data_IF_661203379033
#
_entry.id   IF_661203379033
#
_cell.length_a   1.000
_cell.length_b   1.000
_cell.length_c   1.000
_cell.angle_alpha   90.00
_cell.angle_beta   90.00
_cell.angle_gamma   90.00
#
_symmetry.space_group_name_H-M   'P 1'
#
loop_
_entity.id
_entity.type
_entity.pdbx_description
1 polymer ?
#
# COMPACT_ATOMS: atom_id res chain seq x y z
N UNK A 1 -4.16 23.63 -8.08
CA UNK A 1 -4.32 21.69 -8.06
C UNK A 1 -4.13 21.02 -7.09
N UNK A 2 -4.82 20.22 -6.92
CA UNK A 2 -4.88 18.63 -5.53
C UNK A 2 -5.02 17.67 -6.05
N UNK A 3 -4.19 16.76 -5.93
CA UNK A 3 -3.91 15.76 -5.96
C UNK A 3 -4.32 14.50 -4.91
N UNK A 4 -5.66 14.09 -5.16
CA UNK A 4 -5.68 13.16 -3.19
C UNK A 4 -5.02 11.93 -3.44
N UNK A 5 -5.03 11.26 -2.37
CA UNK A 5 -3.96 9.90 -1.68
C UNK A 5 -4.91 9.00 -2.46
N UNK A 6 -6.55 8.68 -2.61
CA UNK A 6 -7.38 7.72 -3.58
C UNK A 6 -7.48 8.31 -4.65
N UNK A 7 -7.38 8.18 -5.59
CA UNK A 7 -7.45 8.84 -7.00
C UNK A 7 -9.34 8.90 -7.29
N UNK A 8 -9.32 10.49 -7.54
CA UNK A 8 -10.46 10.79 -7.72
C UNK A 8 -10.37 10.67 -9.32
N UNK A 9 -10.89 9.30 -9.84
CA UNK A 9 -11.32 8.90 -11.53
C UNK A 9 -12.48 8.10 -11.17
N UNK A 10 -13.31 8.75 -12.31
CA UNK A 10 -14.14 7.42 -12.44
C UNK A 10 -13.69 6.70 -13.24
N UNK A 11 -13.58 5.39 -12.82
CA UNK A 11 -13.02 4.25 -13.54
C UNK A 11 -13.72 3.92 -15.04
N UNK A 12 -14.66 3.65 -15.12
CA UNK A 12 -15.58 3.57 -16.33
C UNK A 12 -15.94 4.20 -17.30
N UNK A 13 -15.36 5.53 -17.30
CA UNK A 13 -15.09 6.63 -18.39
C UNK A 13 -13.19 6.57 -18.91
N UNK A 14 -13.15 6.88 -19.80
CA UNK A 14 -11.68 6.77 -20.98
C UNK A 14 -11.20 8.40 -20.16
N UNK A 15 -9.95 7.91 -20.29
CA UNK A 15 -9.22 9.01 -19.56
C UNK A 15 -9.18 10.27 -19.85
N UNK A 16 -9.45 10.61 -21.53
CA UNK A 16 -9.84 11.74 -22.19
C UNK A 16 -11.42 12.44 -21.49
N UNK A 17 -12.05 11.57 -21.26
CA UNK A 17 -13.32 11.89 -20.45
C UNK A 17 -12.90 12.52 -18.68
N UNK A 18 -12.57 11.76 -18.23
CA UNK A 18 -11.83 11.99 -16.66
C UNK A 18 -11.45 13.22 -16.90
N UNK A 19 -10.36 13.80 -17.81
CA UNK A 19 -9.51 15.04 -17.81
C UNK A 19 -10.47 15.93 -18.65
N UNK A 20 -11.60 15.85 -18.76
CA UNK A 20 -12.32 17.27 -19.73
C UNK A 20 -13.92 16.95 -18.87
N UNK A 21 -13.88 16.06 -17.48
CA UNK A 21 -15.32 16.31 -16.84
C UNK A 21 -16.07 17.68 -16.21
N UNK A 22 -14.70 18.55 -15.93
CA UNK A 22 -14.91 19.56 -15.31
C UNK A 22 -14.37 20.75 -15.82
N UNK A 23 -14.63 20.65 -17.01
CA UNK A 23 -14.21 21.71 -18.32
C UNK A 23 -15.38 22.20 -19.19
N UNK A 24 -15.26 23.56 -19.21
CA UNK A 24 -16.31 24.10 -19.65
C UNK A 24 -15.39 24.63 -21.40
N UNK A 25 -14.28 24.65 -21.57
CA UNK A 25 -13.58 24.63 -22.43
C UNK A 25 -13.57 23.93 -24.03
N UNK A 26 -14.03 24.15 -25.30
CA UNK A 26 -14.19 23.27 -26.27
C UNK A 26 -13.24 22.17 -26.51
N UNK A 27 -13.55 21.16 -26.98
CA UNK A 27 -13.06 19.87 -27.04
C UNK A 27 -11.72 19.79 -27.46
N UNK A 28 -11.60 20.17 -28.84
CA UNK A 28 -10.59 20.45 -29.73
C UNK A 28 -9.39 20.98 -28.70
N UNK A 29 -9.66 22.08 -28.08
CA UNK A 29 -8.56 22.77 -27.44
C UNK A 29 -8.16 22.34 -26.71
N UNK A 30 -9.16 21.91 -25.76
CA UNK A 30 -8.61 20.68 -24.29
C UNK A 30 -7.53 19.30 -25.17
N UNK A 31 -7.96 18.84 -25.79
CA UNK A 31 -6.92 18.44 -26.87
C UNK A 31 -5.34 18.34 -27.12
N UNK A 32 -5.46 19.87 -27.60
CA UNK A 32 -4.16 20.24 -27.64
C UNK A 32 -3.16 20.57 -26.65
N UNK A 33 -4.27 21.23 -25.39
CA UNK A 33 -3.37 21.47 -24.10
C UNK A 33 -3.11 19.99 -23.52
N UNK A 34 -3.97 19.30 -23.61
CA UNK A 34 -3.62 17.44 -23.19
C UNK A 34 -2.50 17.15 -23.72
N UNK A 35 -2.10 17.27 -25.03
CA UNK A 35 -1.16 16.84 -25.90
C UNK A 35 0.51 17.62 -25.42
N UNK A 36 -0.30 18.75 -25.23
CA UNK A 36 1.56 19.74 -24.71
C UNK A 36 1.55 19.28 -23.55
N UNK A 37 0.74 19.27 -22.39
CA UNK A 37 1.30 19.32 -21.25
C UNK A 37 2.11 17.42 -21.23
N UNK A 38 1.21 16.49 -22.24
CA UNK A 38 2.10 15.32 -22.30
C UNK A 38 3.24 15.08 -23.16
N UNK A 39 3.69 15.99 -23.84
CA UNK A 39 4.83 15.98 -24.36
C UNK A 39 5.55 16.61 -23.55
N UNK A 40 5.16 18.21 -23.04
CA UNK A 40 6.18 18.51 -22.08
C UNK A 40 7.16 17.89 -21.23
N UNK A 41 6.15 17.04 -20.50
CA UNK A 41 6.33 16.57 -18.93
C UNK A 41 6.72 14.80 -19.09
N UNK A 42 6.73 14.48 -20.68
CA UNK A 42 6.77 13.23 -21.26
C UNK A 42 5.78 12.13 -20.16
N UNK A 43 4.63 12.58 -20.43
CA UNK A 43 3.58 11.49 -19.72
C UNK A 43 3.06 10.98 -21.18
N UNK A 44 3.33 9.05 -20.83
CA UNK A 44 2.83 8.73 -21.72
C UNK A 44 1.62 7.73 -21.15
N UNK A 45 0.03 8.10 -20.89
CA UNK A 45 -1.21 8.06 -21.05
C UNK A 45 -1.86 7.75 -22.75
N UNK A 46 -2.41 6.25 -22.74
CA UNK A 46 -3.78 6.40 -23.51
C UNK A 46 -5.09 7.19 -23.30
N UNK A 47 -5.34 8.43 -24.06
CA UNK A 47 -6.46 9.14 -23.74
C UNK A 47 -7.91 8.38 -24.46
N UNK A 48 -7.67 7.40 -25.09
CA UNK A 48 -9.57 6.53 -25.21
C UNK A 48 -9.39 5.42 -24.45
N UNK A 49 -8.56 4.39 -23.65
CA UNK A 49 -8.90 3.93 -23.18
C UNK A 49 -9.57 4.35 -21.73
N UNK A 50 -10.33 3.52 -20.74
CA UNK A 50 -11.47 3.18 -19.54
C UNK A 50 -10.32 3.16 -18.66
N UNK A 51 -10.20 4.53 -17.53
CA UNK A 51 -9.31 4.24 -16.58
C UNK A 51 -9.01 3.09 -15.70
N UNK A 52 -10.53 1.91 -15.54
CA UNK A 52 -10.17 0.92 -14.90
C UNK A 52 -9.16 0.34 -15.10
N UNK A 53 -8.59 0.18 -16.62
CA UNK A 53 -7.57 -0.63 -17.36
C UNK A 53 -6.17 0.18 -17.01
N UNK A 54 -6.09 1.21 -16.14
CA UNK A 54 -4.24 1.98 -16.26
C UNK A 54 -3.98 1.26 -14.66
N UNK A 55 -2.60 1.20 -15.44
CA UNK A 55 -1.36 0.54 -13.56
C UNK A 55 -1.97 2.52 -12.82
N UNK A 56 -1.55 2.01 -11.23
CA UNK A 56 -1.56 3.24 -10.08
C UNK A 56 -0.66 4.62 -10.99
N UNK A 57 0.46 4.08 -11.29
CA UNK A 57 1.18 5.36 -11.86
C UNK A 57 0.76 5.75 -13.14
N UNK A 58 0.10 5.17 -13.72
CA UNK A 58 -1.06 6.06 -15.06
C UNK A 58 -2.06 6.62 -14.37
N UNK A 59 -2.89 5.99 -13.52
CA UNK A 59 -3.86 6.74 -12.88
C UNK A 59 -3.42 8.18 -12.36
N UNK A 60 -2.04 7.83 -11.82
CA UNK A 60 -1.06 9.15 -11.20
C UNK A 60 -1.28 10.35 -11.65
N UNK A 61 -1.00 9.76 -13.10
CA UNK A 61 -0.78 11.13 -14.30
C UNK A 61 -1.66 12.03 -14.90
N UNK A 62 -2.43 10.85 -15.06
CA UNK A 62 -3.79 11.42 -15.10
C UNK A 62 -4.68 12.64 -14.08
N UNK A 63 -4.33 11.81 -12.60
CA UNK A 63 -4.83 13.19 -11.37
C UNK A 63 -3.47 14.58 -12.26
N UNK A 64 -2.55 14.18 -12.12
CA UNK A 64 -1.69 15.37 -12.36
C UNK A 64 -1.95 15.75 -14.01
N UNK A 65 -2.09 15.57 -15.00
CA UNK A 65 -2.68 16.47 -15.88
C UNK A 65 -3.93 16.90 -15.74
N UNK A 66 -4.91 16.60 -15.16
CA UNK A 66 -6.34 16.95 -14.47
C UNK A 66 -5.45 18.31 -13.70
N UNK A 67 -4.76 18.60 -12.43
CA UNK A 67 -4.62 19.79 -12.54
C UNK A 67 -3.76 20.42 -13.53
N UNK A 68 -3.07 20.12 -14.02
CA UNK A 68 -2.06 21.06 -15.28
C UNK A 68 -2.52 21.20 -16.38
N UNK A 69 -4.07 20.93 -16.45
CA UNK A 69 -4.71 21.91 -17.57
C UNK A 69 -5.13 23.47 -16.84
N UNK A 70 -5.45 23.37 -15.77
CA UNK A 70 -5.89 24.45 -15.09
C UNK A 70 -4.41 25.72 -15.29
N UNK A 71 -3.73 25.56 -15.15
CA UNK A 71 -2.44 25.89 -14.94
C UNK A 71 -2.21 26.91 -13.74
N UNK A 72 -2.16 25.57 -12.81
CA UNK A 72 -2.07 25.74 -11.06
C UNK A 72 -1.08 26.81 -10.91
N UNK A 73 -0.95 27.63 -9.86
CA UNK A 73 0.05 28.33 -9.40
C UNK A 73 1.28 27.41 -7.90
N UNK A 74 -0.62 26.79 -7.22
CA UNK A 74 -0.18 25.88 -6.23
C UNK A 74 -0.37 24.48 -7.14
N UNK A 75 0.32 23.53 -5.99
CA UNK A 75 -0.04 21.96 -6.63
C UNK A 75 0.32 21.77 -5.41
N UNK A 76 -0.76 20.90 -4.19
CA UNK A 76 -1.09 20.17 -3.43
C UNK A 76 -1.11 18.82 -3.67
N UNK A 77 -0.40 17.80 -2.90
CA UNK A 77 -0.37 15.96 -3.07
C UNK A 77 0.17 16.01 -1.71
N UNK A 78 -1.08 14.95 -1.85
CA UNK A 78 -1.46 14.20 -0.89
C UNK A 78 -1.14 12.62 -0.38
N UNK A 79 -0.05 12.44 0.21
CA UNK A 79 0.30 10.95 -0.11
C UNK A 79 0.77 10.28 -1.47
N UNK A 80 1.12 10.92 -2.66
CA UNK A 80 1.07 10.32 -4.24
C UNK A 80 1.52 9.50 -4.42
N UNK A 81 2.38 9.03 -3.64
CA UNK A 81 3.33 7.87 -3.55
C UNK A 81 2.79 6.61 -3.26
N UNK A 82 1.73 6.59 -2.43
CA UNK A 82 1.43 5.45 -1.24
C UNK A 82 1.27 3.93 -2.47
N UNK A 83 0.48 4.30 -3.62
CA UNK A 83 0.35 2.66 -4.39
C UNK A 83 1.68 2.77 -5.40
N UNK A 84 2.82 3.78 -5.77
CA UNK A 84 3.83 3.75 -6.93
C UNK A 84 4.46 3.10 -6.41
N UNK A 85 5.71 2.22 -7.65
CA UNK A 85 6.78 1.61 -7.70
C UNK A 85 7.71 2.22 -7.31
N UNK A 86 9.06 2.28 -6.68
CA UNK A 86 10.34 2.99 -6.58
C UNK A 86 10.95 3.81 -7.95
N UNK A 87 10.35 2.67 -9.29
CA UNK A 87 10.46 3.76 -10.42
C UNK A 87 9.71 4.63 -11.04
N UNK A 88 8.27 4.09 -10.50
CA UNK A 88 7.04 5.13 -10.62
C UNK A 88 7.43 6.92 -9.88
N UNK A 89 7.79 6.47 -8.93
CA UNK A 89 8.21 7.29 -7.65
C UNK A 89 9.65 8.49 -8.01
N UNK A 90 10.35 7.79 -8.52
CA UNK A 90 11.57 8.43 -9.59
C UNK A 90 10.78 9.46 -10.16
N UNK A 91 9.95 8.75 -11.50
CA UNK A 91 9.48 9.67 -12.50
C UNK A 91 8.72 10.94 -12.32
N UNK A 92 7.98 10.22 -10.87
CA UNK A 92 7.07 11.48 -10.36
C UNK A 92 7.88 12.55 -10.11
N UNK A 93 9.10 12.58 -9.66
CA UNK A 93 9.54 13.24 -8.72
C UNK A 93 10.90 13.94 -9.71
N UNK A 94 10.92 13.74 -10.44
CA UNK A 94 11.34 14.27 -11.83
C UNK A 94 10.26 15.58 -12.58
N UNK A 95 8.86 14.88 -12.80
CA UNK A 95 8.42 15.81 -12.95
C UNK A 95 8.11 17.12 -11.83
N UNK A 96 7.99 16.51 -10.88
CA UNK A 96 7.56 17.55 -9.51
C UNK A 96 9.05 18.89 -9.43
N UNK A 97 9.92 18.66 -10.09
CA UNK A 97 11.17 19.32 -10.08
C UNK A 97 11.08 20.52 -10.90
N UNK A 98 10.48 19.91 -12.47
CA UNK A 98 9.86 20.63 -13.42
C UNK A 98 9.29 21.75 -12.86
N UNK A 99 8.10 21.26 -12.45
CA UNK A 99 7.02 21.82 -12.09
C UNK A 99 7.75 23.21 -11.27
N UNK A 100 7.94 22.83 -10.10
CA UNK A 100 9.06 23.47 -9.41
C UNK A 100 10.16 25.27 -10.25
N UNK A 101 10.66 24.10 -10.73
CA UNK A 101 11.61 25.21 -11.71
C UNK A 101 10.83 26.12 -12.90
N UNK A 102 9.47 25.52 -13.00
CA UNK A 102 8.57 26.73 -13.94
C UNK A 102 7.96 27.40 -12.89
N UNK A 103 7.91 27.72 -11.52
CA UNK A 103 7.26 28.55 -10.42
C UNK A 103 5.72 27.94 -9.89
N UNK A 104 6.18 26.69 -9.89
CA UNK A 104 4.47 26.51 -9.37
C UNK A 104 4.67 25.26 -7.95
N UNK A 105 3.97 26.72 -7.24
CA UNK A 105 4.63 25.92 -5.33
C UNK A 105 3.81 25.04 -5.28
N UNK A 106 4.81 23.77 -4.69
CA UNK A 106 4.38 22.41 -4.46
C UNK A 106 4.08 22.60 -3.02
N UNK A 107 2.96 21.79 -2.38
CA UNK A 107 2.79 21.43 -1.28
C UNK A 107 2.71 19.93 -0.81
N UNK A 108 4.09 19.06 -0.68
CA UNK A 108 3.97 17.79 -0.61
C UNK A 108 3.64 17.06 0.80
N UNK A 109 2.21 16.31 1.03
CA UNK A 109 1.93 16.05 2.38
C UNK A 109 2.49 14.23 1.90
N UNK A 110 3.31 13.84 3.34
CA UNK A 110 3.81 12.44 3.11
C UNK A 110 4.41 12.08 4.97
N UNK A 111 4.27 11.06 5.17
CA UNK A 111 5.24 10.38 6.21
C UNK A 111 6.35 9.76 6.23
N UNK A 112 6.55 9.56 4.30
CA UNK A 112 7.68 8.92 4.33
C UNK A 112 8.55 9.71 3.90
N UNK A 113 10.04 9.71 5.16
CA UNK A 113 10.75 10.63 5.31
C UNK A 113 11.86 10.83 4.35
N UNK A 114 12.42 9.41 3.40
CA UNK A 114 13.33 9.36 2.61
C UNK A 114 12.75 10.39 0.76
N UNK A 115 11.62 10.12 0.89
CA UNK A 115 10.56 11.43 -0.01
C UNK A 115 10.75 12.80 0.25
N UNK A 116 10.80 12.80 1.55
CA UNK A 116 10.82 14.77 1.76
C UNK A 116 12.34 14.60 1.67
N UNK A 117 13.39 14.20 2.02
CA UNK A 117 14.83 14.38 2.29
C UNK A 117 14.83 14.49 0.52
N UNK A 118 14.52 14.25 -0.13
CA UNK A 118 15.13 13.67 -1.62
C UNK A 118 14.13 14.85 -2.63
N UNK A 119 13.33 15.24 -2.01
CA UNK A 119 11.74 16.50 -2.96
C UNK A 119 12.28 17.28 -2.82
N UNK A 120 12.16 17.66 -1.35
CA UNK A 120 11.57 18.97 -0.44
C UNK A 120 12.99 19.96 -0.37
N UNK A 121 12.57 21.34 0.03
CA UNK A 121 13.67 22.58 0.27
C UNK A 121 13.38 22.63 1.31
N UNK A 122 12.28 22.36 1.94
CA UNK A 122 11.48 22.91 3.42
C UNK A 122 10.53 22.14 4.03
N UNK A 123 10.70 21.39 5.14
CA UNK A 123 9.82 20.53 5.72
C UNK A 123 9.24 21.50 7.35
N UNK A 124 7.98 21.12 6.94
CA UNK A 124 6.98 21.18 7.92
C UNK A 124 6.50 19.97 8.73
N UNK A 125 7.09 20.11 10.04
CA UNK A 125 6.68 18.30 10.82
C UNK A 125 5.59 19.22 11.67
N UNK A 126 3.87 18.31 11.06
CA UNK A 126 2.85 18.19 12.28
C UNK A 126 2.60 17.18 13.16
N UNK A 127 2.11 17.62 14.11
CA UNK A 127 2.22 16.64 15.22
C UNK A 127 0.92 16.57 16.00
N UNK A 128 -0.32 16.18 15.77
CA UNK A 128 -1.71 15.83 16.53
C UNK A 128 -2.33 17.27 16.65
N UNK A 129 -2.72 17.50 15.01
CA UNK A 129 -3.10 19.24 14.37
C UNK A 129 -1.75 20.22 14.96
N UNK A 130 -0.78 19.89 15.81
CA UNK A 130 -0.03 21.34 15.84
C UNK A 130 1.02 21.25 14.63
N UNK A 131 1.74 22.42 14.13
CA UNK A 131 2.99 22.49 13.99
C UNK A 131 3.81 22.53 14.79
N UNK A 132 4.86 21.68 14.63
CA UNK A 132 5.82 21.33 15.63
C UNK A 132 7.50 22.18 15.06
N UNK A 133 7.66 21.89 14.15
CA UNK A 133 8.84 22.85 13.33
C UNK A 133 8.70 22.99 12.01
N UNK A 134 9.67 24.16 11.54
CA UNK A 134 9.50 24.41 10.11
C UNK A 134 11.20 24.99 10.12
N UNK A 135 11.75 23.92 9.07
CA UNK A 135 13.32 23.58 9.17
C UNK A 135 13.38 23.54 7.17
N UNK A 136 14.87 24.24 6.58
CA UNK A 136 15.28 23.63 5.54
C UNK A 136 16.16 22.30 5.39
N UNK A 137 15.89 21.55 4.46
CA UNK A 137 16.15 20.40 4.30
C UNK A 137 17.15 20.05 4.57
N UNK A 138 18.19 21.01 4.12
CA UNK A 138 19.66 20.84 4.46
C UNK A 138 20.07 20.88 5.98
N UNK A 139 19.18 20.70 6.95
CA UNK A 139 19.50 21.06 8.38
C UNK A 139 18.72 19.92 9.27
N UNK A 140 18.32 18.80 8.85
CA UNK A 140 17.45 18.09 8.82
C UNK A 140 18.11 16.42 8.62
N UNK A 141 18.12 15.83 9.51
CA UNK A 141 18.28 13.78 8.69
C UNK A 141 17.09 13.24 9.05
N UNK A 142 16.93 12.03 8.53
CA UNK A 142 15.62 11.25 8.56
C UNK A 142 15.27 11.10 10.25
N UNK A 143 16.02 10.86 11.01
CA UNK A 143 16.43 10.64 12.42
C UNK A 143 15.78 11.76 13.46
N UNK A 144 15.82 12.61 13.38
CA UNK A 144 15.63 14.56 13.48
C UNK A 144 14.27 14.29 13.28
N UNK A 145 13.38 14.34 11.63
CA UNK A 145 12.48 14.26 11.12
C UNK A 145 10.98 13.24 11.92
N UNK A 146 12.15 12.23 12.43
CA UNK A 146 11.25 10.85 12.77
C UNK A 146 10.92 11.02 14.26
N UNK A 147 12.08 11.95 14.92
CA UNK A 147 12.29 11.94 16.53
C UNK A 147 10.70 13.72 16.74
N UNK A 148 10.81 14.31 15.65
CA UNK A 148 9.82 15.64 15.94
C UNK A 148 8.60 14.98 15.81
N UNK A 149 8.55 13.67 14.63
CA UNK A 149 7.14 13.32 14.25
C UNK A 149 6.76 12.66 15.72
N UNK A 150 7.35 11.68 16.17
CA UNK A 150 6.90 10.39 17.13
C UNK A 150 6.62 11.64 18.46
N UNK A 151 7.93 12.71 18.39
CA UNK A 151 7.70 12.74 20.01
C UNK A 151 8.27 12.37 21.29
N UNK A 152 9.22 11.74 20.68
CA UNK A 152 10.10 10.89 21.37
C UNK A 152 11.53 10.29 20.99
N UNK A 153 12.68 10.24 21.71
CA UNK A 153 13.84 9.70 20.92
C UNK A 153 13.16 7.95 20.54
N UNK A 154 13.44 8.04 18.88
CA UNK A 154 13.62 6.81 18.94
C UNK A 154 14.90 5.79 19.49
N UNK A 155 14.25 5.29 20.10
CA UNK A 155 15.30 4.08 20.21
C UNK A 155 15.88 3.04 18.51
N UNK A 156 16.61 3.35 18.10
CA UNK A 156 17.20 2.51 16.98
C UNK A 156 17.14 1.09 17.36
N UNK A 157 16.37 0.09 16.59
CA UNK A 157 15.88 -1.08 16.98
C UNK A 157 17.16 -2.01 16.38
N UNK A 158 18.26 -2.26 17.54
CA UNK A 158 19.44 -2.95 16.95
C UNK A 158 19.09 -3.96 16.43
N UNK A 159 19.46 -4.85 15.19
CA UNK A 159 19.12 -6.28 14.80
C UNK A 159 19.61 -7.26 16.13
N UNK A 160 18.69 -7.91 16.86
CA UNK A 160 18.84 -9.18 17.99
C UNK A 160 19.68 -9.48 17.14
N UNK A 161 21.08 -10.17 17.75
CA UNK A 161 22.14 -11.39 16.99
C UNK A 161 21.01 -12.59 16.94
N UNK A 162 20.97 -13.35 15.63
CA UNK A 162 20.14 -14.58 15.45
C UNK A 162 20.19 -15.90 16.52
N UNK A 163 19.41 -15.67 17.41
CA UNK A 163 18.79 -16.23 18.08
C UNK A 163 18.15 -17.58 16.95
N UNK A 164 18.18 -17.89 16.10
CA UNK A 164 17.20 -18.55 14.99
C UNK A 164 17.97 -20.18 15.80
N UNK A 165 16.54 -20.84 16.37
CA UNK A 165 16.52 -22.11 16.35
C UNK A 165 16.88 -22.90 15.29
N UNK A 166 17.63 -24.06 15.33
CA UNK A 166 17.69 -25.28 14.00
C UNK A 166 16.21 -25.78 13.97
N UNK A 167 15.50 -25.51 14.85
CA UNK A 167 14.25 -26.64 15.16
C UNK A 167 13.24 -26.24 14.09
N UNK A 168 12.89 -26.54 12.64
CA UNK A 168 11.90 -26.24 11.34
C UNK A 168 10.63 -25.99 12.13
N UNK A 169 9.84 -25.13 11.81
CA UNK A 169 8.72 -24.79 12.51
C UNK A 169 7.41 -25.15 11.17
N UNK A 170 7.93 -24.24 10.19
CA UNK A 170 6.62 -23.98 9.08
C UNK A 170 7.70 -24.62 7.63
N UNK A 171 7.28 -25.67 7.10
CA UNK A 171 7.86 -26.03 5.68
C UNK A 171 6.86 -26.05 4.88
N UNK A 172 6.80 -25.24 3.35
CA UNK A 172 6.13 -24.85 2.41
C UNK A 172 6.69 -25.99 1.10
N UNK A 173 5.96 -27.17 0.51
CA UNK A 173 6.43 -27.92 -0.67
C UNK A 173 5.58 -28.25 -1.40
N UNK A 174 6.18 -28.45 -2.63
CA UNK A 174 5.08 -28.00 -3.89
C UNK A 174 4.11 -27.19 -4.01
N UNK A 175 4.18 -26.73 -3.60
CA UNK A 175 2.62 -25.33 -2.97
C UNK A 175 1.93 -25.12 -4.10
N UNK A 176 0.99 -25.70 -5.03
CA UNK A 176 0.37 -24.89 -6.34
C UNK A 176 -1.20 -24.60 -5.69
N UNK A 177 -1.15 -23.57 -6.77
CA UNK A 177 -3.24 -22.91 -6.59
C UNK A 177 -3.45 -22.87 -8.28
N UNK A 178 -4.68 -22.66 -8.67
CA UNK A 178 -4.77 -22.42 -10.17
C UNK A 178 -6.11 -21.41 -9.93
N UNK A 179 -6.62 -20.47 -9.49
CA UNK A 179 -7.31 -19.42 -9.70
C UNK A 179 -8.67 -19.73 -11.15
N UNK A 180 -9.73 -19.36 -10.54
CA UNK A 180 -10.59 -19.95 -11.51
C UNK A 180 -11.18 -18.07 -12.53
N UNK A 181 -10.47 -17.30 -11.36
CA UNK A 181 -10.47 -15.86 -11.53
C UNK A 181 -9.56 -15.72 -12.27
N UNK A 182 -9.98 -15.05 -13.71
CA UNK A 182 -8.59 -14.35 -14.99
C UNK A 182 -7.90 -12.86 -13.86
N UNK A 183 -8.10 -12.63 -13.49
CA UNK A 183 -7.59 -11.44 -12.27
C UNK A 183 -6.68 -11.96 -11.19
N UNK A 184 -6.46 -13.22 -11.02
CA UNK A 184 -5.96 -13.68 -9.64
C UNK A 184 -4.54 -14.20 -10.12
N UNK A 185 -3.50 -14.64 -9.65
CA UNK A 185 -2.17 -15.34 -9.90
C UNK A 185 -2.07 -16.63 -9.52
N UNK A 186 -1.99 -17.48 -10.79
CA UNK A 186 -1.65 -18.83 -10.16
C UNK A 186 -0.35 -19.04 -9.61
N UNK A 187 -0.23 -19.96 -8.41
CA UNK A 187 1.00 -19.74 -7.59
C UNK A 187 1.19 -21.41 -8.46
N UNK A 188 2.93 -21.38 -8.46
CA UNK A 188 3.80 -22.44 -9.22
C UNK A 188 4.32 -22.97 -8.65
N UNK A 189 4.53 -24.54 -7.71
CA UNK A 189 5.62 -24.65 -7.15
C UNK A 189 6.52 -23.80 -6.54
N UNK A 190 5.57 -23.88 -4.63
CA UNK A 190 6.16 -22.81 -3.86
C UNK A 190 7.20 -23.40 -2.97
N UNK A 191 7.64 -23.55 -2.73
CA UNK A 191 8.53 -24.03 -1.73
C UNK A 191 9.76 -23.21 -0.79
N UNK A 192 8.95 -22.98 0.37
CA UNK A 192 10.06 -22.55 1.01
C UNK A 192 10.13 -23.44 2.98
N UNK A 193 10.68 -22.70 3.58
CA UNK A 193 10.40 -23.31 5.33
C UNK A 193 11.22 -22.06 6.40
N UNK A 194 10.52 -22.10 7.23
CA UNK A 194 11.27 -21.26 8.16
C UNK A 194 11.46 -22.32 9.76
N UNK A 195 12.39 -21.80 10.32
CA UNK A 195 12.75 -21.84 12.00
C UNK A 195 12.17 -21.27 12.62
N UNK A 196 12.13 -21.42 13.72
CA UNK A 196 11.30 -20.61 14.79
C UNK A 196 12.35 -19.79 15.64
N UNK A 197 11.22 -18.52 15.48
CA UNK A 197 12.46 -17.18 15.53
C UNK A 197 12.19 -16.93 14.21
N UNK A 198 12.83 -17.27 13.10
CA UNK A 198 13.04 -16.48 12.11
C UNK A 198 11.91 -15.30 11.44
N UNK A 199 12.46 -14.41 10.64
CA UNK A 199 11.31 -13.81 9.95
C UNK A 199 11.53 -13.69 8.52
N UNK A 200 10.69 -13.98 7.39
CA UNK A 200 11.18 -14.56 6.67
C UNK A 200 9.89 -13.03 5.70
N UNK A 201 10.82 -12.55 4.68
CA UNK A 201 10.03 -11.41 3.57
C UNK A 201 9.96 -12.06 2.44
N UNK A 202 8.47 -11.93 2.47
CA UNK A 202 8.08 -11.99 0.74
C UNK A 202 7.88 -11.02 0.13
N UNK A 203 8.40 -10.62 -0.81
CA UNK A 203 8.72 -9.40 -1.69
C UNK A 203 8.24 -9.93 -3.19
N UNK A 204 7.51 -8.89 -3.91
CA UNK A 204 7.17 -8.75 -5.23
C UNK A 204 6.28 -7.52 -5.29
N UNK A 205 5.90 -7.48 -7.07
CA UNK A 205 5.45 -6.39 -7.38
C UNK A 205 3.58 -6.76 -7.27
N UNK A 206 2.78 -5.91 -6.74
CA UNK A 206 1.46 -6.23 -7.05
C UNK A 206 1.09 -7.13 -8.35
N UNK A 207 0.30 -7.85 -7.66
CA UNK A 207 -0.28 -8.72 -8.76
C UNK A 207 0.55 -9.61 -8.99
N UNK A 208 2.13 -10.45 -8.02
CA UNK A 208 2.56 -11.69 -8.51
C UNK A 208 2.53 -12.32 -7.45
N UNK A 209 1.22 -12.93 -6.97
CA UNK A 209 1.01 -14.35 -6.17
C UNK A 209 1.52 -13.65 -4.71
N UNK A 210 1.50 -12.85 -4.22
CA UNK A 210 1.52 -12.44 -2.43
C UNK A 210 -0.27 -12.43 -1.86
N UNK A 211 -0.82 -12.22 -2.29
CA UNK A 211 -2.22 -11.90 -1.96
C UNK A 211 -2.57 -13.24 -1.93
N UNK A 212 -2.72 -14.29 -2.87
CA UNK A 212 -3.13 -15.78 -3.23
C UNK A 212 -2.05 -16.59 -2.37
N UNK A 213 -0.90 -16.54 -2.14
CA UNK A 213 -0.24 -17.28 -1.37
C UNK A 213 -0.58 -16.56 0.22
N UNK A 214 -0.88 -15.19 1.05
CA UNK A 214 -1.41 -15.10 1.96
C UNK A 214 -2.71 -15.84 2.34
N UNK A 215 -3.84 -15.73 1.09
CA UNK A 215 -5.06 -16.65 1.16
C UNK A 215 -4.95 -18.20 1.71
N UNK A 216 -4.05 -18.64 0.85
CA UNK A 216 -3.58 -19.96 0.71
C UNK A 216 -2.95 -20.31 2.30
N UNK A 217 -2.51 -19.51 2.68
CA UNK A 217 -1.18 -19.74 4.39
C UNK A 217 -2.35 -19.48 5.32
N UNK A 218 -3.35 -18.63 4.86
CA UNK A 218 -4.37 -18.20 6.29
C UNK A 218 -5.37 -19.93 5.96
N UNK A 219 -5.36 -20.45 5.41
CA UNK A 219 -6.67 -21.13 4.76
C UNK A 219 -7.51 -20.77 4.57
N UNK A 220 -8.20 -19.70 4.03
CA UNK A 220 -9.25 -18.75 2.99
C UNK A 220 -9.21 -19.87 2.27
N UNK A 221 -8.17 -20.44 1.18
CA UNK A 221 -8.00 -21.13 0.05
C UNK A 221 -7.49 -22.61 0.49
N UNK A 222 -8.06 -22.99 0.40
CA UNK A 222 -7.51 -24.79 0.65
C UNK A 222 -6.67 -25.07 0.26
N UNK A 223 -5.66 -25.72 0.28
CA UNK A 223 -4.63 -26.30 -0.67
C UNK A 223 -4.55 -27.75 -0.34
N UNK A 224 -3.55 -28.77 -1.14
CA UNK A 224 -3.22 -30.04 -0.94
C UNK A 224 -2.79 -30.29 0.20
N UNK A 225 -3.70 -31.34 1.66
CA UNK A 225 -2.73 -31.20 2.48
C UNK A 225 -1.60 -31.55 3.27
N UNK A 226 -0.48 -32.22 2.12
CA UNK A 226 0.60 -32.18 2.59
C UNK A 226 1.70 -31.04 2.10
N UNK A 227 0.93 -29.95 1.56
CA UNK A 227 1.80 -28.89 0.60
C UNK A 227 2.21 -27.79 1.67
N UNK A 228 1.91 -27.67 2.88
CA UNK A 228 1.46 -27.23 4.35
C UNK A 228 2.10 -28.20 5.39
N UNK A 229 3.54 -27.70 6.43
CA UNK A 229 3.29 -28.70 7.45
C UNK A 229 3.92 -27.35 8.20
N UNK A 230 3.42 -27.58 9.25
CA UNK A 230 3.46 -26.72 10.78
C UNK A 230 3.80 -27.23 12.47
N UNK A 231 4.83 -27.55 12.14
CA UNK A 231 5.09 -28.10 13.79
C UNK A 231 5.15 -29.52 13.35
N UNK A 232 5.43 -30.42 12.43
CA UNK A 232 5.04 -31.35 12.12
C UNK A 232 3.86 -32.19 11.30
N UNK A 233 2.81 -30.98 11.86
CA UNK A 233 1.38 -31.40 11.20
C UNK A 233 1.08 -30.70 9.85
N UNK A 234 0.45 -31.48 9.02
CA UNK A 234 0.55 -31.07 7.85
C UNK A 234 -1.49 -30.40 8.17
N UNK A 235 -1.18 -29.05 7.43
CA UNK A 235 -2.15 -28.43 7.61
C UNK A 235 -2.97 -27.63 6.21
N UNK A 236 -2.46 -28.26 5.02
CA UNK A 236 -2.57 -27.34 4.16
C UNK A 236 -4.18 -27.55 3.61
N UNK A 237 -5.15 -28.83 4.08
CA UNK A 237 -6.58 -29.06 3.98
C UNK A 237 -7.33 -28.06 4.95
N UNK A 238 -6.21 -27.40 6.02
CA UNK A 238 -6.91 -26.88 7.22
C UNK A 238 -7.84 -25.84 6.73
N UNK A 239 -8.77 -25.26 7.53
CA UNK A 239 -9.65 -23.96 6.74
C UNK A 239 -8.81 -22.95 7.92
N UNK A 240 -9.05 -21.33 8.28
CA UNK A 240 -8.56 -20.48 8.92
C UNK A 240 -8.94 -20.47 10.29
N UNK A 241 -10.21 -21.02 10.93
CA UNK A 241 -10.25 -21.40 12.15
C UNK A 241 -9.30 -22.56 12.81
N UNK A 242 -9.37 -23.91 12.36
CA UNK A 242 -8.39 -24.78 12.40
C UNK A 242 -7.00 -24.34 12.74
N UNK A 243 -6.80 -23.47 11.76
CA UNK A 243 -5.16 -23.42 11.80
C UNK A 243 -5.14 -22.32 13.00
N UNK A 244 -5.64 -21.45 13.35
CA UNK A 244 -6.03 -20.41 14.91
C UNK A 244 -5.53 -21.77 16.01
N UNK A 245 -6.47 -22.83 15.99
CA UNK A 245 -6.30 -23.66 16.99
C UNK A 245 -4.23 -24.56 16.61
N UNK A 246 -3.56 -24.41 15.98
CA UNK A 246 -2.22 -24.27 16.20
C UNK A 246 -1.30 -22.94 16.51
N UNK A 247 -2.40 -22.01 17.10
CA UNK A 247 -1.71 -20.77 17.42
C UNK A 247 -0.95 -19.83 16.47
N UNK A 248 -1.66 -19.87 14.68
CA UNK A 248 -1.50 -19.39 13.95
C UNK A 248 -2.29 -18.30 13.73
N UNK A 249 -1.63 -16.78 13.53
CA UNK A 249 -1.98 -15.66 13.32
C UNK A 249 -2.08 -14.78 12.40
N UNK A 250 -2.97 -14.17 11.88
CA UNK A 250 -3.44 -13.53 10.30
C UNK A 250 -3.62 -12.32 10.52
N UNK A 251 -2.67 -11.58 10.01
CA UNK A 251 -3.55 -10.23 9.04
C UNK A 251 -2.94 -9.94 8.02
N UNK A 252 -4.71 -9.69 7.47
CA UNK A 252 -4.39 -9.25 5.87
C UNK A 252 -4.52 -7.90 5.55
N UNK A 253 -3.90 -7.80 4.05
CA UNK A 253 -3.40 -6.31 3.68
C UNK A 253 -4.74 -5.09 4.46
N UNK A 254 -5.78 -5.94 3.41
CA UNK A 254 -7.07 -5.03 3.92
C UNK A 254 -7.57 -4.85 5.63
N UNK A 255 -7.74 -3.86 5.74
CA UNK A 255 -8.24 -3.39 7.01
C UNK A 255 -9.37 -4.03 7.58
N UNK A 256 -10.28 -3.11 6.86
CA UNK A 256 -11.52 -2.80 6.91
C UNK A 256 -12.60 -3.80 6.06
N UNK A 257 -12.09 -4.76 5.44
CA UNK A 257 -12.88 -5.96 4.71
C UNK A 257 -12.74 -7.29 5.23
N UNK A 258 -11.42 -7.24 5.54
CA UNK A 258 -10.84 -8.58 6.36
C UNK A 258 -10.03 -8.58 7.45
N UNK A 259 -9.69 -7.25 7.73
CA UNK A 259 -8.60 -7.59 9.44
C UNK A 259 -9.82 -7.49 10.25
N UNK A 260 -10.97 -5.99 10.16
CA UNK A 260 -11.83 -5.54 11.37
C UNK A 260 -12.42 -5.49 11.15
N UNK A 261 -13.92 -5.55 11.66
CA UNK A 261 -15.33 -5.02 11.67
C UNK A 261 -15.49 -3.54 12.19
N UNK A 262 -15.79 -2.54 10.86
CA UNK A 262 -15.72 -1.21 11.86
C UNK A 262 -16.37 -0.79 12.43
N UNK A 263 -17.52 -1.31 12.55
CA UNK A 263 -18.69 -0.67 13.26
C UNK A 263 -18.63 -1.50 14.20
N UNK A 264 -17.85 -2.40 15.14
CA UNK A 264 -17.80 -3.17 16.33
C UNK A 264 -16.87 -2.26 16.91
N UNK A 265 -16.56 -2.19 18.62
CA UNK A 265 -15.86 -2.10 19.15
C UNK A 265 -14.06 -3.12 19.37
N UNK A 266 -13.40 -2.34 19.92
CA UNK A 266 -11.98 -3.41 19.67
C UNK A 266 -12.19 -4.45 20.90
N UNK A 267 -12.69 -4.50 21.71
CA UNK A 267 -12.54 -6.07 22.21
C UNK A 267 -13.46 -6.94 21.41
N UNK A 268 -14.79 -6.16 20.93
CA UNK A 268 -15.73 -7.21 20.19
C UNK A 268 -14.86 -8.17 19.33
N UNK A 269 -14.17 -7.06 18.40
CA UNK A 269 -13.37 -7.82 17.11
C UNK A 269 -12.01 -8.46 17.78
N UNK A 270 -11.56 -8.56 18.83
CA UNK A 270 -10.76 -9.48 19.57
C UNK A 270 -11.65 -10.45 19.95
N UNK A 271 -12.72 -10.44 20.45
CA UNK A 271 -13.41 -11.78 20.48
C UNK A 271 -13.69 -12.52 19.63
N UNK A 272 -14.18 -12.10 18.48
CA UNK A 272 -14.60 -12.34 17.35
C UNK A 272 -12.84 -13.35 16.71
N UNK A 273 -12.29 -13.24 16.72
CA UNK A 273 -11.10 -13.70 16.24
C UNK A 273 -10.56 -14.78 17.59
N UNK A 274 -11.50 -14.78 18.49
CA UNK A 274 -10.92 -15.95 19.58
C UNK A 274 -12.52 -16.49 20.42
N UNK A 275 -13.44 -16.76 19.67
CA UNK A 275 -14.77 -17.16 19.70
C UNK A 275 -15.06 -18.37 19.97
N UNK A 276 -13.84 -19.42 20.10
CA UNK A 276 -13.97 -20.75 20.41
C UNK A 276 -13.40 -20.82 21.81
N UNK A 277 -12.64 -19.69 22.30
CA UNK A 277 -11.69 -19.58 23.49
C UNK A 277 -12.56 -19.23 24.86
N UNK A 278 -12.50 -19.95 25.67
CA UNK A 278 -13.61 -19.80 27.05
C UNK A 278 -12.97 -17.97 27.93
N UNK A 279 -12.06 -17.81 27.32
CA UNK A 279 -12.09 -16.54 27.91
C UNK A 279 -12.55 -15.49 27.63
N UNK A 280 -12.85 -15.77 26.36
CA UNK A 280 -13.42 -14.20 26.13
C UNK A 280 -15.13 -14.57 26.16
N UNK A 281 -15.82 -15.54 26.04
CA UNK A 281 -17.09 -15.77 26.23
C UNK A 281 -17.43 -16.58 27.30
N UNK A 282 -18.53 -15.88 28.06
CA UNK A 282 -19.05 -17.30 29.10
C UNK A 282 -20.77 -17.16 28.85
N UNK A 283 -20.94 -18.41 28.75
CA UNK A 283 -22.81 -18.55 28.36
C UNK A 283 -23.09 -17.64 27.03
N UNK A 284 -22.21 -17.55 26.02
CA UNK A 284 -22.65 -16.96 24.77
C UNK A 284 -22.56 -15.26 24.92
N UNK A 285 -21.76 -14.82 25.86
CA UNK A 285 -21.74 -13.48 26.51
C UNK A 285 -20.38 -13.21 26.33
N UNK A 286 -19.61 -12.17 25.33
CA UNK A 286 -18.20 -11.42 25.61
C UNK A 286 -18.22 -11.16 27.16
N UNK A 287 -17.21 -11.46 27.55
CA UNK A 287 -16.53 -11.12 28.69
C UNK A 287 -15.61 -9.92 28.76
N UNK A 288 -16.27 -9.03 29.41
CA UNK A 288 -15.69 -7.75 29.61
C UNK A 288 -14.36 -7.39 30.47
#
# INVERSE_FOLDING_TARGET
>A
GMVFQHFNLFETLSVFENLIIDSDEQRENLKEKIDTIMKKYNFSVDLDVPVLNLSAGQKQKVEIIRCLIRSPKVLIMDEPTSVLTEQETSELFLSLKKFSEEGILIIYITHKLKEVMQLCDEVAVMRRGKLVSVSQINNENIESLANKMVGQDLKTIKKKKENTSSEQLIKITNLNFTSEDPFETNLVDINFSLNRGECLGIAGISGNGQSELFQVLSGEIISNKNSIEFNKNFIGDLNPQERREYLMAFSPEDRLEQAAIPQMAIFENVALNNFKSSNFFNNGLINE
#
